data_IF_839924968844
#
_entry.id   IF_839924968844
#
_cell.length_a   1.000
_cell.length_b   1.000
_cell.length_c   1.000
_cell.angle_alpha   90.00
_cell.angle_beta   90.00
_cell.angle_gamma   90.00
#
_symmetry.space_group_name_H-M   'P 1'
#
loop_
_entity.id
_entity.type
_entity.pdbx_description
1 polymer ?
#
# COMPACT_ATOMS: atom_id res chain seq x y z
N UNK A 1 37.60 -23.18 -4.74
CA UNK A 1 36.87 -21.45 -3.94
C UNK A 1 36.00 -21.03 -5.23
N UNK A 2 34.87 -20.92 -4.78
CA UNK A 2 33.58 -20.29 -6.12
C UNK A 2 33.87 -19.25 -5.84
N UNK A 3 33.84 -19.14 -7.66
CA UNK A 3 33.86 -17.12 -8.08
C UNK A 3 32.83 -16.36 -7.43
N UNK A 4 32.73 -15.45 -6.48
CA UNK A 4 31.82 -14.98 -6.04
C UNK A 4 31.34 -13.55 -7.02
N UNK A 5 29.95 -13.69 -7.19
CA UNK A 5 29.22 -12.97 -8.13
C UNK A 5 29.01 -11.04 -7.51
N UNK A 6 28.87 -10.26 -8.51
CA UNK A 6 28.36 -8.68 -8.44
C UNK A 6 26.95 -8.25 -6.85
N UNK A 7 26.20 -9.43 -6.81
CA UNK A 7 25.28 -9.63 -6.07
C UNK A 7 25.78 -9.84 -4.54
N UNK A 8 27.27 -10.50 -4.38
CA UNK A 8 27.19 -10.45 -3.10
C UNK A 8 28.41 -8.90 -3.09
N UNK A 9 29.44 -8.53 -3.52
CA UNK A 9 29.56 -7.19 -3.69
C UNK A 9 28.33 -6.15 -2.92
N UNK A 10 27.20 -5.90 -3.67
CA UNK A 10 26.32 -5.24 -2.72
C UNK A 10 25.93 -5.87 -1.63
N UNK A 11 25.20 -7.07 -1.44
CA UNK A 11 25.08 -7.37 -0.37
C UNK A 11 26.08 -7.40 0.78
N UNK A 12 27.39 -7.11 0.63
CA UNK A 12 28.08 -6.67 1.59
C UNK A 12 29.06 -5.72 1.85
N UNK A 13 28.89 -4.74 1.09
CA UNK A 13 28.79 -3.02 1.30
C UNK A 13 27.40 -2.74 1.99
N UNK A 14 26.53 -3.24 1.88
CA UNK A 14 25.32 -2.86 2.51
C UNK A 14 25.52 -3.21 4.58
N UNK A 15 26.11 -4.51 4.45
CA UNK A 15 26.52 -4.77 6.09
C UNK A 15 27.48 -4.19 6.65
N UNK A 16 28.80 -3.82 5.58
CA UNK A 16 29.59 -2.64 6.05
C UNK A 16 29.28 -0.88 6.34
N UNK A 17 28.64 -0.28 5.71
CA UNK A 17 27.98 0.62 6.06
C UNK A 17 27.15 1.22 7.24
N UNK A 18 26.22 0.41 7.75
CA UNK A 18 25.21 0.27 8.92
C UNK A 18 25.83 0.25 10.35
N UNK A 19 27.02 -0.57 10.27
CA UNK A 19 27.45 -0.81 11.79
C UNK A 19 28.22 0.41 12.50
N UNK A 20 28.13 0.62 13.07
CA UNK A 20 29.18 1.47 14.37
C UNK A 20 30.19 0.85 14.85
N UNK A 21 31.97 0.81 14.43
CA UNK A 21 32.99 0.67 15.26
C UNK A 21 33.59 1.11 14.56
N UNK A 22 34.91 1.58 15.24
CA UNK A 22 36.10 2.35 15.31
C UNK A 22 37.33 1.45 14.83
N UNK A 23 37.08 0.30 14.10
CA UNK A 23 38.56 -0.66 13.62
C UNK A 23 37.73 -1.35 12.57
N UNK A 24 38.11 -0.93 11.31
CA UNK A 24 38.49 -1.38 10.09
C UNK A 24 39.68 -2.02 9.55
N UNK A 25 39.59 -3.29 9.63
CA UNK A 25 40.51 -4.33 9.21
C UNK A 25 39.93 -5.33 8.52
N UNK A 26 40.00 -5.86 7.35
CA UNK A 26 39.10 -7.57 6.96
C UNK A 26 40.04 -8.23 7.46
N UNK A 27 39.51 -9.36 8.45
CA UNK A 27 40.48 -10.43 8.83
C UNK A 27 41.03 -11.44 7.60
N UNK A 28 40.75 -10.88 6.40
CA UNK A 28 41.30 -11.61 5.13
C UNK A 28 41.48 -10.67 4.04
N UNK A 29 42.57 -11.07 3.42
CA UNK A 29 42.70 -10.09 2.23
C UNK A 29 41.50 -11.20 0.99
N UNK A 30 41.41 -9.90 0.16
CA UNK A 30 40.04 -10.28 -1.11
C UNK A 30 41.06 -10.73 -2.04
N UNK A 31 41.11 -12.11 -2.73
CA UNK A 31 42.19 -12.72 -2.99
C UNK A 31 41.60 -11.75 -5.23
N UNK A 32 42.77 -12.33 -6.01
CA UNK A 32 42.73 -11.17 -7.60
C UNK A 32 41.79 -11.59 -8.21
N UNK A 33 41.25 -10.08 -8.72
CA UNK A 33 40.15 -10.05 -9.07
C UNK A 33 40.39 -9.78 -10.63
N UNK A 34 39.76 -10.67 -11.71
CA UNK A 34 40.52 -10.37 -13.19
C UNK A 34 39.40 -10.41 -14.27
N UNK A 35 37.46 -9.99 -13.74
CA UNK A 35 37.19 -9.42 -14.91
C UNK A 35 36.18 -8.61 -14.29
N UNK A 36 36.39 -7.20 -15.47
CA UNK A 36 35.29 -6.20 -15.32
C UNK A 36 33.99 -6.95 -16.60
N UNK A 37 32.80 -6.85 -16.06
CA UNK A 37 31.78 -6.81 -16.47
C UNK A 37 31.35 -5.21 -17.57
N UNK A 38 31.72 -5.62 -19.08
CA UNK A 38 31.55 -4.37 -20.14
C UNK A 38 30.05 -4.08 -19.70
N UNK A 39 28.81 -4.73 -19.68
CA UNK A 39 27.77 -4.41 -19.36
C UNK A 39 27.10 -3.84 -18.31
N UNK A 40 27.94 -3.29 -16.94
CA UNK A 40 28.11 -2.60 -16.31
C UNK A 40 27.83 -1.32 -16.41
N UNK A 41 26.24 -1.01 -15.95
CA UNK A 41 26.01 0.45 -16.85
C UNK A 41 26.12 1.89 -15.22
N UNK A 42 26.98 1.13 -14.11
CA UNK A 42 27.05 2.02 -12.85
C UNK A 42 28.30 2.20 -12.60
N UNK A 43 28.75 3.60 -12.31
CA UNK A 43 29.97 3.65 -11.73
C UNK A 43 30.40 4.12 -10.55
N UNK A 44 31.00 3.97 -9.45
CA UNK A 44 31.09 5.39 -8.44
C UNK A 44 32.12 5.49 -8.44
N UNK A 45 32.26 6.73 -8.25
CA UNK A 45 33.35 7.91 -8.24
C UNK A 45 34.04 8.71 -6.62
N UNK A 46 34.80 7.46 -6.44
CA UNK A 46 35.62 7.95 -5.05
C UNK A 46 35.46 9.73 -4.32
N UNK A 47 35.79 10.47 -5.67
CA UNK A 47 36.61 11.54 -5.59
C UNK A 47 35.61 12.31 -5.53
N UNK A 48 34.26 12.49 -6.24
CA UNK A 48 33.19 13.32 -5.51
C UNK A 48 31.94 12.39 -5.21
N UNK A 49 32.06 11.07 -4.07
CA UNK A 49 31.17 10.61 -3.85
C UNK A 49 29.95 10.41 -4.57
N UNK A 50 29.99 10.27 -5.76
CA UNK A 50 29.01 10.23 -6.88
C UNK A 50 28.78 9.00 -7.58
N UNK A 51 27.50 8.28 -7.73
CA UNK A 51 27.22 7.30 -8.70
C UNK A 51 26.85 7.82 -9.69
N UNK A 52 27.08 6.82 -11.10
CA UNK A 52 27.03 7.60 -12.38
C UNK A 52 26.47 6.43 -13.02
N UNK A 53 25.48 6.71 -14.04
CA UNK A 53 24.45 5.37 -14.73
C UNK A 53 24.89 6.19 -16.31
N UNK A 54 25.42 5.14 -16.86
CA UNK A 54 25.64 4.98 -18.26
C UNK A 54 24.33 4.94 -18.91
N UNK A 55 23.77 6.15 -20.23
CA UNK A 55 22.93 5.82 -21.28
C UNK A 55 23.57 6.13 -22.52
N UNK A 56 23.53 5.06 -23.46
CA UNK A 56 24.31 5.16 -24.76
C UNK A 56 25.52 5.39 -24.36
N UNK A 57 26.34 6.48 -24.67
CA UNK A 57 27.67 7.07 -24.48
C UNK A 57 28.19 8.15 -23.53
N UNK A 58 26.54 8.59 -22.94
CA UNK A 58 26.64 9.36 -22.07
C UNK A 58 26.76 8.68 -20.38
N UNK A 59 27.32 9.42 -19.22
CA UNK A 59 27.75 9.39 -17.99
C UNK A 59 26.87 9.92 -17.43
N UNK A 60 25.63 9.75 -16.41
CA UNK A 60 24.49 10.70 -15.77
C UNK A 60 25.27 10.47 -14.41
N UNK A 61 25.28 11.74 -13.53
CA UNK A 61 25.49 11.80 -12.41
C UNK A 61 24.33 11.78 -11.49
N UNK A 62 23.84 10.79 -10.78
CA UNK A 62 22.96 10.20 -9.85
C UNK A 62 22.76 10.71 -9.05
N UNK A 63 23.58 10.31 -7.86
CA UNK A 63 23.36 10.68 -6.15
C UNK A 63 24.44 11.18 -5.70
N UNK A 64 24.19 12.32 -4.37
CA UNK A 64 25.37 12.65 -3.61
C UNK A 64 25.33 11.48 -2.27
N UNK A 65 26.22 10.69 -1.38
CA UNK A 65 25.56 10.19 -0.50
C UNK A 65 25.45 10.88 0.64
N UNK A 66 24.01 11.03 1.59
CA UNK A 66 23.78 12.20 2.61
C UNK A 66 23.24 10.77 3.58
N UNK A 67 23.98 11.39 5.25
CA UNK A 67 23.98 10.28 6.32
C UNK A 67 22.58 9.70 6.58
N UNK A 68 22.46 8.75 7.04
CA UNK A 68 21.09 8.54 7.45
C UNK A 68 20.51 9.29 8.64
N UNK A 69 19.38 9.01 9.13
CA UNK A 69 18.70 9.44 10.03
C UNK A 69 17.82 8.48 10.69
N UNK A 70 17.33 7.46 11.74
CA UNK A 70 16.84 6.90 12.24
C UNK A 70 15.70 6.00 12.32
N UNK A 71 15.70 4.57 13.08
CA UNK A 71 14.67 3.62 12.53
C UNK A 71 13.74 3.60 14.07
N UNK A 72 12.65 3.35 14.02
CA UNK A 72 11.71 2.90 14.87
C UNK A 72 11.43 1.46 15.10
N UNK A 73 11.22 0.72 16.44
CA UNK A 73 11.39 -0.76 16.71
C UNK A 73 10.25 -1.32 16.40
N UNK A 74 10.26 -2.87 16.78
CA UNK A 74 9.34 -3.83 17.04
C UNK A 74 8.78 -4.47 18.11
N UNK A 75 7.24 -4.73 18.60
CA UNK A 75 7.43 -4.91 19.94
C UNK A 75 6.24 -5.72 19.71
N UNK A 76 6.61 -7.48 20.09
CA UNK A 76 5.76 -8.51 19.55
C UNK A 76 4.99 -8.89 21.45
N UNK A 77 3.82 -9.15 21.16
CA UNK A 77 3.00 -10.00 22.69
C UNK A 77 2.59 -10.86 22.06
N UNK A 78 3.07 -12.20 22.85
CA UNK A 78 2.16 -13.84 22.74
C UNK A 78 1.64 -13.99 23.90
N UNK A 79 0.44 -14.20 23.74
CA UNK A 79 -0.53 -14.51 24.88
C UNK A 79 -0.48 -16.05 24.35
N UNK A 80 0.30 -17.23 25.71
CA UNK A 80 -0.40 -18.65 25.20
C UNK A 80 -0.54 -19.19 26.41
N UNK A 81 -1.90 -19.77 26.73
CA UNK A 81 -2.55 -20.70 27.84
C UNK A 81 -3.41 -22.15 27.09
N UNK A 82 -3.48 -22.66 27.39
CA UNK A 82 -3.94 -23.95 26.79
C UNK A 82 -5.84 -23.73 26.95
N UNK A 83 -6.15 -24.38 25.67
CA UNK A 83 -7.95 -24.83 25.55
C UNK A 83 -8.30 -23.28 24.92
N UNK A 84 -8.53 -24.00 23.54
CA UNK A 84 -8.99 -23.04 22.15
C UNK A 84 -8.47 -21.67 21.83
N UNK A 85 -7.22 -22.58 21.14
CA UNK A 85 -6.47 -21.15 20.90
C UNK A 85 -7.07 -20.26 19.55
N UNK A 86 -7.53 -19.18 20.05
CA UNK A 86 -7.22 -17.91 19.33
C UNK A 86 -6.31 -17.31 18.90
N UNK A 87 -5.63 -17.18 17.93
CA UNK A 87 -3.74 -16.53 17.49
C UNK A 87 -4.21 -14.89 17.50
N UNK A 88 -3.98 -14.38 18.41
CA UNK A 88 -3.51 -12.88 18.02
C UNK A 88 -2.56 -12.33 17.26
N UNK A 89 -2.77 -11.69 16.62
CA UNK A 89 -0.90 -10.89 15.82
C UNK A 89 -1.07 -9.91 15.31
N UNK A 90 0.14 -9.08 15.93
CA UNK A 90 0.30 -7.68 15.63
C UNK A 90 1.47 -7.53 14.33
N UNK A 91 1.53 -6.76 13.74
CA UNK A 91 2.62 -6.18 12.64
C UNK A 91 2.68 -4.47 12.60
N UNK A 92 3.93 -4.31 12.69
CA UNK A 92 4.37 -3.09 11.96
C UNK A 92 5.19 -3.14 10.88
N UNK A 93 5.23 -1.78 10.26
CA UNK A 93 5.93 -1.50 8.71
C UNK A 93 7.63 -1.33 8.83
N UNK A 94 8.23 -1.64 8.32
CA UNK A 94 9.28 -1.37 7.89
C UNK A 94 9.61 -1.53 6.54
N UNK A 95 10.46 -0.50 5.75
CA UNK A 95 10.70 0.38 4.61
C UNK A 95 12.17 -0.74 4.18
N UNK A 96 11.80 -2.01 2.92
CA UNK A 96 12.49 -2.55 2.00
C UNK A 96 13.49 -1.62 1.19
N UNK A 97 14.91 -1.30 1.31
CA UNK A 97 15.47 -0.40 0.35
C UNK A 97 15.31 -1.05 -1.12
N UNK A 98 14.84 -0.48 -1.91
CA UNK A 98 14.47 -1.28 -3.54
C UNK A 98 15.56 -0.45 -4.04
N UNK A 99 16.23 -1.32 -5.42
CA UNK A 99 16.60 -0.35 -6.61
C UNK A 99 15.88 0.64 -6.62
N UNK A 100 16.28 1.94 -7.35
CA UNK A 100 15.57 2.65 -8.13
C UNK A 100 14.35 2.46 -9.15
N UNK A 101 13.36 2.26 -9.30
CA UNK A 101 11.89 1.67 -9.64
C UNK A 101 12.04 2.76 -11.19
N UNK A 102 12.56 1.87 -12.34
CA UNK A 102 12.16 2.08 -13.59
C UNK A 102 10.91 2.55 -14.09
N UNK A 103 9.80 2.14 -13.61
CA UNK A 103 7.98 2.35 -14.33
C UNK A 103 7.37 2.06 -12.95
N UNK A 104 6.15 2.35 -12.90
CA UNK A 104 5.25 2.18 -11.96
C UNK A 104 4.64 0.54 -12.35
N UNK A 105 4.63 0.05 -13.47
CA UNK A 105 4.01 -1.11 -13.58
C UNK A 105 5.36 -2.28 -12.60
N UNK A 106 6.55 -1.91 -13.04
CA UNK A 106 7.69 -2.31 -11.97
C UNK A 106 7.24 -2.49 -10.86
N UNK A 107 7.25 -1.49 -10.13
CA UNK A 107 6.85 -1.69 -8.58
C UNK A 107 5.52 -2.60 -8.12
N UNK A 108 4.44 -2.36 -9.39
CA UNK A 108 2.95 -2.82 -9.06
C UNK A 108 3.27 -4.42 -9.11
N UNK A 109 4.28 -4.92 -9.88
CA UNK A 109 4.77 -6.50 -9.70
C UNK A 109 5.39 -6.70 -8.95
N UNK A 110 6.28 -5.29 -8.56
CA UNK A 110 6.97 -6.23 -7.22
C UNK A 110 6.63 -6.63 -6.11
N UNK A 111 5.53 -5.45 -6.20
CA UNK A 111 4.91 -5.46 -4.87
C UNK A 111 3.85 -6.32 -4.82
N UNK A 112 3.34 -7.21 -5.75
CA UNK A 112 2.54 -8.09 -5.96
C UNK A 112 3.19 -9.42 -5.60
N UNK A 113 4.14 -9.36 -6.37
CA UNK A 113 5.10 -10.73 -5.98
C UNK A 113 5.36 -10.60 -4.40
N UNK A 114 5.99 -9.41 -3.64
CA UNK A 114 5.36 -9.69 -2.04
C UNK A 114 4.04 -10.34 -1.48
N UNK A 115 2.96 -9.52 -2.04
CA UNK A 115 1.69 -9.98 -1.58
C UNK A 115 1.63 -11.39 -2.05
N UNK A 116 1.70 -11.51 -3.04
CA UNK A 116 1.89 -13.60 -3.24
C UNK A 116 2.65 -14.38 -2.42
N UNK A 117 3.57 -13.98 -1.66
CA UNK A 117 4.90 -14.63 -0.86
C UNK A 117 4.26 -14.53 0.28
N UNK A 118 3.39 -14.09 1.55
CA UNK A 118 2.98 -13.96 2.22
C UNK A 118 1.70 -12.99 2.90
N UNK A 119 1.29 -13.28 4.03
CA UNK A 119 -0.24 -12.66 4.75
C UNK A 119 -0.08 -10.75 4.59
N UNK A 120 0.98 -10.63 3.91
CA UNK A 120 1.11 -9.09 4.20
C UNK A 120 1.41 -8.61 2.61
N UNK A 121 0.99 -7.35 2.38
CA UNK A 121 0.62 -6.64 1.11
C UNK A 121 -0.86 -6.71 0.66
N UNK A 122 -1.10 -5.75 -0.12
CA UNK A 122 -2.08 -5.37 -1.34
C UNK A 122 -1.77 -4.87 -2.07
N UNK A 123 -2.19 -5.22 -3.27
CA UNK A 123 -2.09 -4.20 -4.45
C UNK A 123 -3.32 -4.57 -5.53
N UNK A 124 -3.44 -3.68 -5.91
CA UNK A 124 -4.70 -3.39 -7.32
C UNK A 124 -4.64 -4.81 -7.98
N UNK A 125 -5.80 -5.41 -8.11
CA UNK A 125 -5.84 -6.79 -9.08
C UNK A 125 -5.36 -6.27 -10.96
N UNK A 126 -5.97 -4.93 -10.90
CA UNK A 126 -5.50 -4.48 -12.63
C UNK A 126 -5.07 -3.15 -12.42
N UNK A 127 -4.22 -2.87 -13.25
CA UNK A 127 -3.18 -1.56 -13.40
C UNK A 127 -2.84 -1.45 -15.15
N UNK A 128 -3.52 -0.65 -15.50
CA UNK A 128 -3.46 -0.45 -16.95
C UNK A 128 -3.19 1.33 -17.27
N UNK A 129 -1.79 1.44 -18.20
CA UNK A 129 -1.89 2.31 -18.83
C UNK A 129 -2.06 3.01 -20.38
N UNK A 130 -2.86 4.14 -20.28
CA UNK A 130 -3.17 4.54 -21.83
C UNK A 130 -2.19 5.99 -21.88
N UNK A 131 -1.28 5.79 -23.01
CA UNK A 131 -0.59 6.90 -23.27
C UNK A 131 0.38 6.74 -22.65
N UNK A 132 1.24 7.85 -22.15
CA UNK A 132 2.66 8.52 -21.70
C UNK A 132 2.83 7.88 -20.08
N UNK A 133 3.37 7.19 -19.60
CA UNK A 133 4.07 6.96 -18.41
C UNK A 133 4.70 8.19 -17.95
N UNK A 134 5.25 8.90 -18.68
CA UNK A 134 6.50 9.81 -18.63
C UNK A 134 5.65 11.14 -18.65
N UNK A 135 4.51 11.57 -19.25
CA UNK A 135 4.03 12.46 -19.26
C UNK A 135 3.03 12.95 -18.13
N UNK A 136 2.70 11.30 -17.59
CA UNK A 136 1.82 10.99 -16.40
C UNK A 136 2.80 11.85 -14.73
N UNK A 137 4.16 11.34 -14.83
CA UNK A 137 5.27 11.63 -13.87
C UNK A 137 5.25 12.77 -14.10
N UNK A 138 5.49 13.76 -15.21
CA UNK A 138 5.47 15.05 -15.55
C UNK A 138 4.74 15.69 -14.91
N UNK A 139 3.00 15.32 -15.16
CA UNK A 139 1.85 16.01 -14.54
C UNK A 139 2.24 15.98 -12.73
N UNK A 140 2.43 14.60 -12.71
CA UNK A 140 2.36 15.02 -11.10
C UNK A 140 4.03 16.00 -10.65
N UNK A 141 4.84 15.59 -11.00
CA UNK A 141 5.86 16.93 -10.62
C UNK A 141 5.47 18.63 -11.00
N UNK A 142 4.69 18.53 -11.93
CA UNK A 142 4.18 20.02 -12.10
C UNK A 142 3.02 20.54 -11.02
N UNK A 143 2.21 19.54 -10.29
CA UNK A 143 1.03 19.41 -9.76
C UNK A 143 -0.38 19.82 -10.55
N UNK A 144 -0.54 19.09 -11.71
CA UNK A 144 -1.62 18.63 -12.50
C UNK A 144 -2.36 17.47 -13.00
N UNK A 145 -1.30 16.57 -11.90
CA UNK A 145 -2.06 15.13 -12.14
C UNK A 145 -3.33 15.69 -11.15
N UNK A 146 -4.25 14.98 -12.05
CA UNK A 146 -5.65 14.61 -10.97
C UNK A 146 -6.07 13.53 -11.24
N UNK A 147 -6.44 13.00 -9.82
CA UNK A 147 -7.27 11.41 -9.46
C UNK A 147 -8.65 11.73 -9.12
N UNK A 148 -9.24 10.39 -9.97
CA UNK A 148 -10.84 10.27 -9.30
C UNK A 148 -11.30 8.53 -9.32
N UNK A 149 -11.95 8.50 -8.12
CA UNK A 149 -12.40 7.13 -7.93
C UNK A 149 -13.65 7.29 -7.81
N UNK A 150 -14.52 5.54 -7.61
CA UNK A 150 -15.21 5.62 -7.21
C UNK A 150 -15.36 4.06 -6.88
N UNK A 151 -16.67 3.88 -6.37
CA UNK A 151 -16.49 2.60 -5.31
C UNK A 151 -18.14 1.56 -6.25
N UNK A 152 -18.00 0.92 -6.41
CA UNK A 152 -19.78 -0.12 -6.50
C UNK A 152 -19.72 -1.12 -5.83
N UNK A 153 -20.90 -1.15 -5.29
CA UNK A 153 -21.33 -2.34 -3.81
C UNK A 153 -23.15 -2.64 -3.92
N UNK A 154 -22.90 -3.84 -4.76
CA UNK A 154 -24.14 -4.46 -4.81
C UNK A 154 -23.86 -5.74 -4.19
N UNK A 155 -24.95 -6.65 -3.34
CA UNK A 155 -25.13 -7.79 -3.22
C UNK A 155 -23.75 -8.50 -2.56
N UNK A 156 -23.32 -7.77 -1.31
CA UNK A 156 -21.99 -8.04 -0.79
C UNK A 156 -20.54 -8.24 -1.49
N UNK A 157 -20.72 -7.76 -2.94
CA UNK A 157 -19.23 -7.72 -3.65
C UNK A 157 -19.03 -6.08 -3.74
N UNK A 158 -18.18 -5.90 -3.12
CA UNK A 158 -17.57 -4.33 -3.69
C UNK A 158 -16.71 -4.67 -4.62
N UNK A 159 -16.20 -3.26 -5.45
CA UNK A 159 -15.60 -3.16 -6.44
C UNK A 159 -14.81 -1.66 -6.16
N UNK A 160 -13.77 -1.17 -6.59
CA UNK A 160 -13.73 0.26 -7.18
C UNK A 160 -12.98 0.59 -8.68
N UNK A 161 -13.09 1.10 -8.85
CA UNK A 161 -12.32 2.10 -10.27
C UNK A 161 -11.81 3.30 -9.56
N UNK A 162 -10.31 3.44 -10.28
CA UNK A 162 -9.76 4.91 -10.12
C UNK A 162 -9.14 5.56 -11.08
N UNK A 163 -9.04 6.67 -11.91
CA UNK A 163 -7.87 7.29 -12.54
C UNK A 163 -7.00 8.11 -12.39
N UNK A 164 -5.82 8.23 -12.50
CA UNK A 164 -5.24 8.89 -12.55
C UNK A 164 -4.75 9.50 -13.75
N UNK A 165 -4.45 11.28 -13.70
CA UNK A 165 -4.76 11.41 -15.38
C UNK A 165 -4.34 12.99 -15.56
N UNK A 166 -3.73 12.97 -17.08
CA UNK A 166 -3.54 14.19 -17.33
C UNK A 166 -4.61 15.32 -17.25
N UNK A 167 -4.80 16.63 -17.23
CA UNK A 167 -5.58 17.14 -17.68
C UNK A 167 -6.40 17.52 -19.01
N UNK A 168 -5.65 17.01 -19.79
CA UNK A 168 -6.04 16.76 -21.22
C UNK A 168 -6.28 15.75 -21.86
N UNK A 169 -6.62 14.71 -20.88
CA UNK A 169 -6.68 13.02 -20.38
C UNK A 169 -6.34 12.42 -21.88
N UNK A 170 -5.11 12.28 -22.40
CA UNK A 170 -4.41 11.61 -23.10
C UNK A 170 -3.62 10.45 -22.58
N UNK A 171 -3.37 11.19 -21.44
CA UNK A 171 -2.54 10.27 -20.53
C UNK A 171 -3.25 9.42 -19.09
N UNK A 172 -3.58 8.37 -19.00
CA UNK A 172 -4.72 7.64 -17.68
C UNK A 172 -3.77 6.45 -17.07
N UNK A 173 -3.79 6.42 -15.91
CA UNK A 173 -3.49 5.01 -15.15
C UNK A 173 -4.74 4.79 -14.62
N UNK A 174 -5.52 3.83 -15.14
CA UNK A 174 -6.63 2.69 -14.92
C UNK A 174 -6.13 2.05 -13.97
N UNK A 175 -6.65 1.81 -12.72
CA UNK A 175 -6.89 0.91 -11.54
C UNK A 175 -8.18 -0.03 -11.07
N UNK A 176 -8.12 -0.80 -11.21
CA UNK A 176 -9.19 -1.42 -10.77
C UNK A 176 -9.25 -2.45 -9.94
N UNK A 177 -9.59 -2.83 -8.71
CA UNK A 177 -10.28 -3.58 -7.97
C UNK A 177 -11.12 -4.10 -7.26
N UNK A 178 -10.95 -5.54 -6.97
CA UNK A 178 -12.46 -5.71 -5.73
C UNK A 178 -12.11 -5.23 -3.95
N UNK A 179 -12.97 -5.08 -3.71
CA UNK A 179 -12.86 -4.35 -2.21
C UNK A 179 -12.49 -5.85 -1.51
N UNK A 180 -11.34 -5.77 -0.52
CA UNK A 180 -10.96 -6.91 0.04
C UNK A 180 -11.47 -6.99 1.51
N UNK A 181 -12.39 -8.25 2.16
CA UNK A 181 -12.80 -7.93 3.51
C UNK A 181 -13.94 -9.32 2.96
N UNK A 182 -14.49 -9.79 4.41
CA UNK A 182 -15.54 -10.47 4.47
C UNK A 182 -16.36 -10.09 4.15
N UNK A 183 -17.53 -11.09 3.36
CA UNK A 183 -18.94 -10.49 3.14
C UNK A 183 -19.78 -9.13 4.13
N UNK A 184 -19.56 -9.34 5.31
CA UNK A 184 -20.47 -8.71 5.88
C UNK A 184 -19.82 -7.00 6.52
N UNK A 185 -18.20 -6.90 5.91
CA UNK A 185 -17.20 -6.09 5.96
C UNK A 185 -17.67 -4.99 4.72
N UNK A 186 -18.62 -6.13 3.58
CA UNK A 186 -18.54 -5.19 2.73
C UNK A 186 -19.50 -3.97 3.04
N UNK A 187 -19.44 -2.80 2.19
CA UNK A 187 -20.51 -1.89 2.03
C UNK A 187 -19.82 -0.43 0.85
N UNK A 188 -20.73 0.23 0.91
CA UNK A 188 -20.65 1.02 -0.70
C UNK A 188 -19.57 2.41 -0.04
N UNK A 189 -19.33 2.43 1.24
CA UNK A 189 -18.04 2.89 1.66
C UNK A 189 -16.64 2.42 2.01
N UNK A 190 -16.77 1.24 1.86
CA UNK A 190 -15.43 0.71 2.05
C UNK A 190 -15.04 0.45 0.59
N UNK A 191 -15.85 0.52 -0.58
CA UNK A 191 -15.24 -0.16 -1.91
C UNK A 191 -15.16 1.38 -2.38
N UNK A 192 -15.42 3.16 -2.06
CA UNK A 192 -15.05 4.24 -1.97
C UNK A 192 -13.89 4.50 -1.56
N UNK A 193 -13.36 3.56 -0.09
CA UNK A 193 -12.41 3.62 0.46
C UNK A 193 -11.30 3.18 -0.18
N UNK A 194 -11.58 2.04 -1.04
CA UNK A 194 -10.32 1.37 -1.41
C UNK A 194 -10.36 1.80 -2.49
N UNK A 195 -11.05 2.59 -3.54
CA UNK A 195 -10.32 3.37 -4.61
C UNK A 195 -9.93 4.29 -4.03
N UNK A 196 -9.88 5.29 -2.80
CA UNK A 196 -9.27 5.94 -2.75
C UNK A 196 -8.02 5.30 -2.17
N UNK A 197 -7.75 4.31 -1.26
CA UNK A 197 -6.44 3.85 -1.23
C UNK A 197 -5.66 3.17 -2.02
N UNK A 198 -6.56 2.76 -3.25
CA UNK A 198 -5.59 2.08 -4.52
C UNK A 198 -5.07 3.38 -5.08
N UNK A 199 -5.74 4.51 -5.36
CA UNK A 199 -5.26 5.97 -6.43
C UNK A 199 -3.42 6.22 -5.07
N UNK A 200 -3.70 6.70 -3.71
CA UNK A 200 -3.07 6.75 -3.18
C UNK A 200 -1.64 5.85 -3.13
N UNK A 201 -1.85 4.61 -3.08
CA UNK A 201 -0.97 3.85 -2.76
C UNK A 201 -0.26 3.84 -4.53
N UNK A 202 -0.93 3.90 -5.57
CA UNK A 202 0.03 4.05 -6.86
C UNK A 202 0.55 5.61 -6.97
N UNK A 203 -0.22 6.83 -6.23
CA UNK A 203 0.64 7.77 -5.84
C UNK A 203 2.07 7.71 -5.14
N UNK A 204 2.22 6.45 -4.46
CA UNK A 204 3.67 6.44 -3.18
C UNK A 204 4.44 5.57 -4.76
N UNK A 205 3.99 4.88 -5.38
CA UNK A 205 4.67 4.31 -6.60
C UNK A 205 5.44 5.31 -7.65
N UNK A 206 4.33 6.44 -7.85
CA UNK A 206 4.94 7.32 -9.09
C UNK A 206 5.58 8.43 -8.36
N UNK A 207 5.04 8.69 -7.06
CA UNK A 207 6.05 9.39 -6.21
C UNK A 207 7.66 8.99 -6.27
N UNK A 208 8.20 7.87 -6.13
CA UNK A 208 9.36 6.83 -6.14
C UNK A 208 9.74 7.08 -7.65
N UNK A 209 9.23 6.58 -8.90
CA UNK A 209 9.56 6.90 -9.94
C UNK A 209 9.89 8.12 -10.21
N UNK A 210 9.40 9.41 -9.68
CA UNK A 210 9.39 10.53 -10.14
C UNK A 210 10.28 11.48 -9.08
N UNK A 211 10.99 10.27 -8.36
CA UNK A 211 11.87 10.84 -7.09
C UNK A 211 11.26 11.95 -6.50
N UNK A 212 10.22 12.05 -5.86
CA UNK A 212 9.78 13.65 -5.44
C UNK A 212 10.53 14.17 -3.88
N UNK A 213 10.87 12.60 -3.22
CA UNK A 213 11.62 13.19 -2.00
C UNK A 213 12.81 14.16 -2.34
N UNK A 214 13.84 14.20 -3.57
CA UNK A 214 14.32 15.13 -3.47
C UNK A 214 14.46 16.52 -3.40
N UNK A 215 12.76 16.54 -4.20
CA UNK A 215 12.88 17.90 -4.21
C UNK A 215 11.89 18.96 -3.40
N UNK A 216 12.54 20.01 -3.18
CA UNK A 216 12.58 21.33 -2.21
C UNK A 216 10.99 21.50 -2.06
N UNK A 217 10.29 21.57 -2.81
CA UNK A 217 8.66 21.99 -3.42
C UNK A 217 8.09 20.32 -3.38
N UNK A 218 6.93 20.10 -2.26
CA UNK A 218 5.87 18.88 -3.04
C UNK A 218 5.13 19.36 -3.54
N UNK A 219 4.59 18.86 -4.73
CA UNK A 219 3.58 18.91 -5.64
C UNK A 219 2.30 18.45 -5.24
N UNK A 220 1.30 19.15 -5.60
CA UNK A 220 -0.05 18.76 -5.46
C UNK A 220 -0.60 18.00 -6.33
N UNK A 221 -2.47 17.08 -6.04
CA UNK A 221 -2.69 16.50 -6.71
C UNK A 221 -4.06 16.53 -6.25
N UNK A 222 -5.12 16.80 -7.04
CA UNK A 222 -6.24 16.72 -6.57
C UNK A 222 -7.25 15.41 -6.77
N UNK A 223 -7.68 14.76 -5.36
CA UNK A 223 -8.54 14.01 -5.80
C UNK A 223 -9.57 13.74 -5.82
N UNK A 224 -10.81 13.24 -6.52
CA UNK A 224 -11.91 13.58 -6.52
C UNK A 224 -12.83 12.03 -5.93
N UNK A 225 -13.84 12.10 -5.54
CA UNK A 225 -14.60 11.16 -4.96
C UNK A 225 -16.16 11.32 -4.85
N UNK A 226 -16.85 10.96 -5.24
CA UNK A 226 -18.45 11.14 -4.99
C UNK A 226 -18.98 10.49 -3.15
N UNK A 227 -17.84 9.73 -2.68
CA UNK A 227 -18.18 9.14 -1.26
C UNK A 227 -18.04 9.95 -0.17
N UNK A 228 -18.79 11.17 0.04
CA UNK A 228 -18.30 12.32 0.76
C UNK A 228 -18.12 11.85 2.45
N UNK A 229 -18.76 10.49 2.99
CA UNK A 229 -18.27 9.91 4.08
C UNK A 229 -16.90 9.05 3.81
N UNK A 230 -16.68 8.59 2.63
CA UNK A 230 -14.96 7.68 2.15
C UNK A 230 -14.04 9.19 2.40
N UNK A 231 -14.44 10.36 1.65
CA UNK A 231 -13.42 11.35 1.44
C UNK A 231 -13.77 11.86 3.55
N UNK A 232 -14.36 11.99 4.18
CA UNK A 232 -14.23 12.57 5.57
C UNK A 232 -13.47 11.31 6.15
N UNK A 233 -13.82 10.35 6.10
CA UNK A 233 -12.83 9.45 6.67
C UNK A 233 -11.43 9.22 6.65
N UNK A 234 -10.88 9.69 5.58
CA UNK A 234 -9.86 9.81 4.77
C UNK A 234 -8.96 10.79 5.19
N UNK A 235 -9.80 12.34 4.91
CA UNK A 235 -8.94 13.67 5.24
C UNK A 235 -9.07 14.24 6.58
N UNK A 236 -9.93 14.03 7.12
CA UNK A 236 -10.67 14.44 8.46
C UNK A 236 -9.03 14.50 9.65
N UNK A 237 -8.69 15.55 10.18
CA UNK A 237 -8.27 15.64 11.03
C UNK A 237 -8.90 14.41 12.45
N UNK A 238 -9.81 15.08 12.47
CA UNK A 238 -10.94 14.39 13.80
C UNK A 238 -10.40 12.95 13.90
N UNK A 239 -10.13 12.07 15.42
CA UNK A 239 -9.87 11.13 15.39
C UNK A 239 -10.46 10.25 14.85
N UNK A 240 -9.83 8.85 14.44
CA UNK A 240 -10.51 7.68 13.77
C UNK A 240 -10.70 6.67 15.37
N UNK A 241 -12.21 6.59 15.14
CA UNK A 241 -12.65 5.35 16.20
C UNK A 241 -12.37 4.26 15.73
N UNK A 242 -11.20 3.83 16.58
CA UNK A 242 -10.61 2.29 16.50
C UNK A 242 -11.68 1.04 16.16
N UNK A 243 -12.91 0.75 16.87
CA UNK A 243 -14.06 0.36 16.24
C UNK A 243 -14.76 0.47 15.71
N UNK A 244 -14.91 1.81 14.98
CA UNK A 244 -15.47 2.41 13.54
C UNK A 244 -15.27 1.38 12.43
N UNK A 245 -16.40 1.18 11.81
CA UNK A 245 -16.44 0.57 10.29
C UNK A 245 -15.61 1.02 9.49
N UNK A 246 -14.85 0.22 8.96
CA UNK A 246 -13.67 0.33 7.94
C UNK A 246 -12.66 1.02 8.53
N UNK A 247 -12.36 1.05 9.78
CA UNK A 247 -11.07 1.38 10.31
C UNK A 247 -9.76 0.93 9.74
N UNK A 248 -9.66 -0.47 9.63
CA UNK A 248 -8.21 -1.07 8.38
C UNK A 248 -8.18 -0.03 7.52
N UNK A 249 -9.26 0.55 6.29
CA UNK A 249 -8.74 0.92 5.71
C UNK A 249 -8.53 2.59 5.47
N UNK A 250 -9.36 2.95 6.52
CA UNK A 250 -9.38 4.53 6.82
C UNK A 250 -8.20 5.22 7.88
N UNK A 251 -7.54 4.05 8.64
CA UNK A 251 -6.36 4.41 9.00
C UNK A 251 -5.07 4.33 8.39
N UNK A 252 -5.46 2.93 7.15
CA UNK A 252 -4.23 3.18 6.00
C UNK A 252 -4.01 4.28 5.27
N UNK A 253 -4.88 4.93 5.22
CA UNK A 253 -5.30 6.11 4.07
C UNK A 253 -5.07 7.16 4.86
N UNK A 254 -4.79 7.02 5.51
CA UNK A 254 -4.35 8.29 6.78
C UNK A 254 -2.70 8.21 6.59
N UNK A 255 -2.62 7.02 7.10
CA UNK A 255 -1.23 6.63 6.94
C UNK A 255 -0.57 7.04 6.04
N UNK A 256 -0.60 6.57 4.60
CA UNK A 256 -0.35 6.85 2.99
C UNK A 256 -0.70 8.00 2.97
N UNK A 257 -1.26 8.92 2.97
CA UNK A 257 -1.36 10.58 3.29
C UNK A 257 -0.62 11.30 4.12
N UNK A 258 -0.20 11.18 5.30
CA UNK A 258 1.48 11.32 5.96
C UNK A 258 2.46 10.94 5.79
N UNK A 259 2.49 10.03 4.87
CA UNK A 259 3.90 9.78 4.30
C UNK A 259 4.30 9.86 3.02
N UNK A 260 3.39 10.23 2.05
CA UNK A 260 3.44 10.55 0.81
C UNK A 260 4.40 11.94 0.09
N UNK A 261 5.15 12.07 -0.27
CA UNK A 261 6.19 13.31 -0.34
C UNK A 261 5.45 14.25 -1.35
N UNK A 262 4.05 14.25 -1.15
CA UNK A 262 2.88 15.22 -1.86
C UNK A 262 2.11 15.37 -1.62
N UNK A 263 1.51 16.72 -1.56
CA UNK A 263 0.02 17.75 -1.02
C UNK A 263 -0.67 16.77 -1.74
N UNK A 264 -2.13 16.17 -1.34
CA UNK A 264 -3.54 15.41 -1.63
C UNK A 264 -4.65 16.66 -1.12
N UNK A 265 -4.98 17.07 -2.43
CA UNK A 265 -6.33 17.69 -1.98
C UNK A 265 -7.85 17.15 -2.03
N UNK A 266 -8.71 16.97 -1.37
CA UNK A 266 -9.51 16.34 -1.48
C UNK A 266 -10.91 16.94 -2.52
N UNK A 267 -11.08 16.59 -3.54
CA UNK A 267 -12.39 17.39 -3.92
C UNK A 267 -14.03 16.07 -4.01
N UNK A 268 -14.97 16.63 -3.40
CA UNK A 268 -16.23 15.89 -3.79
C UNK A 268 -16.95 16.14 -4.95
N UNK A 269 -17.12 15.31 -6.01
CA UNK A 269 -18.06 15.46 -7.14
C UNK A 269 -19.52 14.50 -6.72
N UNK A 270 -20.63 14.91 -7.46
CA UNK A 270 -21.58 14.62 -7.33
C UNK A 270 -21.94 13.25 -7.87
N UNK A 271 -22.28 11.96 -7.32
CA UNK A 271 -22.36 11.06 -8.27
C UNK A 271 -24.00 10.68 -8.98
N UNK A 272 -23.87 9.96 -9.96
CA UNK A 272 -25.09 9.47 -10.83
C UNK A 272 -25.53 10.98 -11.42
N UNK A 273 -24.43 11.75 -12.12
CA UNK A 273 -25.34 13.13 -12.46
C UNK A 273 -25.90 12.57 -14.49
N UNK A 274 -25.22 11.23 -14.78
CA UNK A 274 -25.53 11.22 -16.13
C UNK A 274 -26.49 10.46 -15.99
N UNK A 275 -27.28 10.12 -14.99
CA UNK A 275 -29.19 9.99 -14.92
C UNK A 275 -29.87 11.00 -14.81
N UNK A 276 -29.19 12.01 -15.02
CA UNK A 276 -30.36 13.19 -14.97
C UNK A 276 -29.80 14.27 -16.13
N UNK A 277 -28.83 14.70 -16.41
CA UNK A 277 -27.84 15.47 -17.74
C UNK A 277 -27.28 14.40 -18.41
N UNK A 278 -27.41 14.73 -20.01
CA UNK A 278 -26.38 14.22 -20.78
C UNK A 278 -24.93 14.38 -20.34
N UNK A 279 -23.83 13.48 -20.33
CA UNK A 279 -22.63 13.55 -20.60
C UNK A 279 -21.58 14.46 -21.00
N UNK A 280 -22.33 15.00 -22.00
CA UNK A 280 -21.71 16.22 -22.83
C UNK A 280 -22.10 17.51 -22.13
N UNK A 281 -22.77 17.40 -20.82
CA UNK A 281 -23.50 18.40 -20.39
C UNK A 281 -22.40 18.47 -18.90
N UNK A 282 -21.93 17.51 -18.43
CA UNK A 282 -21.41 17.48 -17.05
C UNK A 282 -19.86 17.94 -17.55
N UNK A 283 -19.78 18.61 -16.22
CA UNK A 283 -18.30 19.29 -16.42
C UNK A 283 -17.14 18.40 -16.13
N UNK A 284 -15.75 18.44 -16.57
CA UNK A 284 -14.83 17.73 -16.39
C UNK A 284 -14.78 16.61 -15.61
N UNK A 285 -14.82 16.81 -14.08
CA UNK A 285 -15.06 16.21 -13.18
C UNK A 285 -16.43 15.22 -12.79
N UNK A 286 -17.19 15.49 -13.29
CA UNK A 286 -18.67 14.43 -13.06
C UNK A 286 -17.89 13.78 -14.48
N UNK A 287 -18.01 14.06 -15.44
CA UNK A 287 -17.76 13.16 -16.89
C UNK A 287 -16.35 12.13 -16.03
N UNK A 288 -15.72 12.70 -15.30
CA UNK A 288 -14.72 11.74 -14.91
C UNK A 288 -15.04 10.29 -13.80
N UNK A 289 -15.72 11.47 -13.12
CA UNK A 289 -16.67 10.22 -11.84
C UNK A 289 -17.68 9.31 -12.84
N UNK A 290 -18.15 9.61 -13.56
CA UNK A 290 -19.02 8.54 -14.20
C UNK A 290 -18.28 7.79 -15.27
N UNK A 291 -17.37 7.97 -15.65
CA UNK A 291 -16.33 7.19 -16.03
C UNK A 291 -15.89 5.76 -15.17
N UNK A 292 -15.52 6.25 -13.85
CA UNK A 292 -14.86 5.15 -12.88
C UNK A 292 -16.30 4.47 -12.46
N UNK A 293 -17.26 4.93 -12.07
CA UNK A 293 -18.70 4.61 -11.81
C UNK A 293 -18.83 3.16 -12.76
N UNK A 294 -18.94 3.32 -13.86
CA UNK A 294 -19.19 2.20 -14.95
C UNK A 294 -18.16 1.72 -15.16
N UNK A 295 -16.93 1.91 -15.08
CA UNK A 295 -15.82 0.66 -14.57
C UNK A 295 -15.94 0.12 -13.12
N UNK A 296 -15.89 0.46 -12.41
CA UNK A 296 -16.03 0.18 -11.18
C UNK A 296 -17.79 -1.06 -11.06
N UNK A 297 -18.62 -0.79 -11.62
CA UNK A 297 -20.22 -1.43 -11.88
C UNK A 297 -19.48 -2.73 -12.99
N UNK A 298 -18.58 -2.48 -14.26
CA UNK A 298 -18.31 -3.41 -15.58
C UNK A 298 -17.55 -4.23 -14.84
N UNK A 299 -17.00 -3.76 -13.29
CA UNK A 299 -15.94 -5.38 -13.00
C UNK A 299 -16.50 -5.44 -11.72
N UNK A 300 -17.62 -5.39 -11.35
CA UNK A 300 -18.28 -5.83 -10.17
C UNK A 300 -19.49 -7.43 -11.11
N UNK A 301 -20.07 -6.54 -12.02
CA UNK A 301 -20.94 -7.66 -13.15
C UNK A 301 -19.57 -8.43 -13.59
N UNK A 302 -18.74 -8.47 -14.02
CA UNK A 302 -17.64 -9.48 -14.27
C UNK A 302 -17.43 -10.51 -13.07
N UNK A 303 -17.09 -9.74 -11.91
CA UNK A 303 -16.96 -10.86 -10.55
C UNK A 303 -18.09 -11.75 -10.48
N UNK A 304 -19.34 -10.96 -9.86
CA UNK A 304 -20.13 -12.27 -10.42
C UNK A 304 -20.54 -13.08 -11.11
N UNK A 305 -20.80 -12.49 -12.76
CA UNK A 305 -20.48 -13.42 -13.82
C UNK A 305 -19.41 -14.78 -13.67
N UNK A 306 -18.22 -14.18 -12.88
CA UNK A 306 -17.17 -15.42 -13.24
C UNK A 306 -17.60 -16.48 -11.66
N UNK A 307 -18.09 -15.71 -10.64
CA UNK A 307 -18.11 -16.22 -9.38
C UNK A 307 -17.28 -15.86 -8.10
N UNK A 308 -16.50 -15.06 -8.80
CA UNK A 308 -14.95 -14.73 -8.03
C UNK A 308 -16.01 -13.71 -7.15
N UNK A 309 -16.55 -13.63 -5.93
CA UNK A 309 -17.42 -12.71 -4.88
C UNK A 309 -16.68 -12.25 -3.84
N UNK A 310 -15.40 -13.07 -3.68
CA UNK A 310 -14.82 -13.02 -2.51
C UNK A 310 -13.22 -12.84 -2.53
N UNK A 311 -12.97 -11.36 -2.44
CA UNK A 311 -11.20 -11.69 -1.89
C UNK A 311 -10.73 -11.97 -0.52
N UNK A 312 -9.77 -11.59 -0.69
CA UNK A 312 -8.57 -12.03 0.84
C UNK A 312 -8.74 -10.24 1.34
N UNK A 313 -8.72 -10.43 2.89
CA UNK A 313 -8.20 -9.21 3.24
C UNK A 313 -6.82 -9.20 4.14
N UNK A 314 -5.97 -9.15 3.35
CA UNK A 314 -4.32 -9.54 4.15
C UNK A 314 -4.24 -7.66 4.68
N UNK A 315 -3.28 -7.56 5.23
CA UNK A 315 -2.61 -6.40 5.65
C UNK A 315 -2.07 -5.95 4.90
N UNK A 316 -2.43 -4.82 4.41
CA UNK A 316 -2.03 -3.59 3.76
C UNK A 316 -0.32 -3.02 4.33
N UNK A 317 0.19 -2.53 3.15
CA UNK A 317 1.53 -2.49 3.18
C UNK A 317 1.47 -1.01 4.14
N UNK A 318 0.88 0.02 4.11
CA UNK A 318 1.05 0.94 4.88
C UNK A 318 -0.48 0.82 6.16
N UNK A 319 -0.77 -0.29 6.81
CA UNK A 319 -1.30 -0.67 7.78
C UNK A 319 -1.45 -0.35 9.10
N UNK A 320 -1.21 0.73 9.66
CA UNK A 320 -0.63 1.13 10.88
C UNK A 320 -0.62 0.27 12.11
N UNK A 321 -1.85 -0.87 12.47
CA UNK A 321 -2.19 -1.84 12.86
C UNK A 321 -2.91 -2.65 12.44
N UNK A 322 -2.86 -4.30 12.67
CA UNK A 322 -3.59 -5.40 11.86
C UNK A 322 -4.00 -5.99 13.11
N UNK A 323 -5.69 -6.40 12.76
CA UNK A 323 -5.62 -7.74 14.30
C UNK A 323 -6.16 -8.70 13.39
N UNK A 324 -5.96 -10.13 13.27
CA UNK A 324 -6.01 -11.25 12.88
C UNK A 324 -7.07 -12.05 14.01
N UNK A 325 -8.41 -12.49 13.62
CA UNK A 325 -9.02 -13.54 15.10
C UNK A 325 -9.19 -14.70 13.90
N UNK A 326 -8.78 -15.71 14.10
CA UNK A 326 -8.64 -16.92 13.51
C UNK A 326 -8.40 -17.18 12.24
N UNK A 327 -7.11 -16.32 12.34
CA UNK A 327 -6.53 -16.13 10.57
C UNK A 327 -7.07 -15.24 9.87
N UNK A 328 -7.94 -14.73 10.16
CA UNK A 328 -9.04 -13.29 9.43
C UNK A 328 -8.58 -12.53 10.01
N UNK A 329 -8.71 -11.28 8.94
CA UNK A 329 -8.37 -9.42 9.58
C UNK A 329 -9.35 -9.01 9.71
N UNK A 330 -9.81 -8.22 10.71
CA UNK A 330 -10.85 -7.66 11.04
C UNK A 330 -10.78 -6.23 10.53
N UNK A 331 -11.64 -6.05 9.97
CA UNK A 331 -12.00 -4.15 9.16
C UNK A 331 -11.66 -3.11 10.65
N UNK A 332 -12.25 -3.48 12.17
CA UNK A 332 -12.23 -3.05 13.06
C UNK A 332 -11.34 -3.12 14.17
N UNK A 333 -11.02 -2.97 14.97
CA UNK A 333 -10.17 -2.69 16.80
C UNK A 333 -11.49 -2.66 17.38
N UNK A 334 -12.37 -3.33 17.83
CA UNK A 334 -13.63 -3.50 18.64
C UNK A 334 -12.67 -4.22 20.05
N UNK A 335 -12.77 -3.29 21.23
CA UNK A 335 -12.12 -3.69 22.47
C UNK A 335 -12.68 -4.30 22.97
N UNK A 336 -14.50 -4.29 23.00
CA UNK A 336 -15.45 -5.54 23.95
C UNK A 336 -14.88 -6.68 23.19
N UNK A 337 -14.95 -6.90 21.75
CA UNK A 337 -14.36 -8.10 21.16
C UNK A 337 -13.28 -8.59 21.67
N UNK A 338 -12.18 -7.78 21.75
CA UNK A 338 -10.62 -8.24 21.88
C UNK A 338 -10.80 -8.86 23.17
N UNK A 339 -11.49 -7.99 24.34
CA UNK A 339 -11.24 -8.30 25.54
C UNK A 339 -12.03 -9.38 25.87
N UNK A 340 -13.10 -9.86 25.37
CA UNK A 340 -13.71 -11.02 25.07
C UNK A 340 -13.14 -12.20 24.83
N UNK A 341 -12.62 -12.22 23.40
CA UNK A 341 -11.66 -12.83 23.05
C UNK A 341 -10.25 -13.20 23.50
N UNK A 342 -9.46 -12.54 24.70
CA UNK A 342 -8.48 -12.63 25.27
C UNK A 342 -8.90 -13.68 26.53
N UNK A 343 -9.98 -12.85 27.64
CA UNK A 343 -10.30 -12.98 28.69
C UNK A 343 -11.37 -13.94 28.97
N UNK A 344 -12.35 -14.66 27.86
CA UNK A 344 -13.67 -15.58 28.05
C UNK A 344 -12.91 -17.06 28.01
N UNK A 345 -11.62 -17.47 27.16
CA UNK A 345 -11.09 -18.82 27.25
C UNK A 345 -10.57 -18.84 28.89
N UNK A 346 -9.77 -17.98 29.62
CA UNK A 346 -9.29 -17.80 31.09
C UNK A 346 -11.11 -18.50 32.29
N UNK A 347 -11.53 -17.33 31.59
CA UNK A 347 -12.91 -17.64 32.19
C UNK A 347 -13.71 -18.39 32.59
N UNK A 348 -13.53 -19.32 30.87
CA UNK A 348 -14.60 -20.52 30.65
C UNK A 348 -13.35 -21.58 31.49
N UNK A 349 -12.33 -21.54 31.71
CA UNK A 349 -11.24 -22.75 32.47
C UNK A 349 -11.17 -22.63 33.65
N UNK A 350 -11.59 -21.11 34.21
CA UNK A 350 -11.89 -20.96 35.79
C UNK A 350 -13.27 -21.69 35.90
N UNK A 351 -14.30 -21.00 35.18
CA UNK A 351 -15.69 -22.17 35.76
C UNK A 351 -15.93 -23.03 35.59
N UNK A 352 -15.16 -24.19 34.30
CA UNK A 352 -15.08 -25.14 34.32
C UNK A 352 -14.47 -25.93 35.30
N UNK A 353 -13.62 -25.86 35.60
CA UNK A 353 -12.78 -26.27 37.14
C UNK A 353 -13.74 -26.15 38.38
N UNK A 354 -14.43 -25.08 38.13
CA UNK A 354 -14.95 -24.95 39.35
C UNK A 354 -16.85 -25.54 39.48
N UNK A 355 -17.17 -26.20 38.56
CA UNK A 355 -18.30 -27.25 37.83
C UNK A 355 -17.32 -28.65 38.67
N UNK A 356 -17.31 -28.61 40.25
CA UNK A 356 -17.45 -29.64 40.33
C UNK A 356 -18.60 -30.84 40.03
N UNK A 357 -18.58 -32.21 40.07
CA UNK A 357 -20.12 -32.73 40.01
C UNK A 357 -20.55 -32.90 41.30
N UNK A 358 -21.80 -32.27 41.76
CA UNK A 358 -22.01 -32.48 42.64
C UNK A 358 -22.27 -34.00 43.29
N UNK A 359 -21.63 -34.77 43.79
CA UNK A 359 -22.16 -36.26 44.15
C UNK A 359 -23.23 -36.17 44.35
N UNK A 360 -24.30 -36.10 44.15
CA UNK A 360 -25.56 -36.98 44.99
C UNK A 360 -25.33 -38.26 45.36
N UNK A 361 -24.84 -38.24 46.68
CA UNK A 361 -24.80 -39.82 47.41
C UNK A 361 -26.48 -39.56 47.76
N UNK A 362 -27.12 -40.88 47.14
CA UNK A 362 -28.34 -41.00 47.89
C UNK A 362 -28.74 -42.00 48.85
#
# INVERSE_FOLDING_TARGET
>A
MTPKSSRQLFQMISTHLTGHSNRRRLSSPLGPWHSFDLSWKWQYSPSTNTLFHREGHLWIPSWTLSAPRSLSSLVVFRSTRAGSSSTLRALTYQRTHLPPPSSILDLWHHFGSLAESGSHGWVPEVITIEGSEYRLVQALRAGTLCAVSDGSYKAKVGTACTQLLTEDRRDIIWITCQTPGKFDDQSSTRSELIGLMASLLVLDWMSQVAHLKLFASQPSVEMACDGLIALDKSFSKAHLSSSGAQFDLASTIRALLRHLPLQVHRRHVKGHLDKHRPFSQLDWWEQRNVEVDFKAQSYRRLLESTGRSAASNPRFFHEPVSLFIDGVKSSKLDQAHIMELVSLPALRAYWSSKDRPIAKNF
#
